data_IF_236446621907
#
_entry.id   IF_236446621907
#
_cell.length_a   1.000
_cell.length_b   1.000
_cell.length_c   1.000
_cell.angle_alpha   90.00
_cell.angle_beta   90.00
_cell.angle_gamma   90.00
#
_symmetry.space_group_name_H-M   'P 1'
#
loop_
_entity.id
_entity.type
_entity.pdbx_description
1 polymer ?
#
# COMPACT_ATOMS: atom_id res chain seq x y z
N UNK A 1 -8.85 -1.82 -6.99
CA UNK A 1 -7.59 -0.47 -6.68
C UNK A 1 -6.45 -1.20 -7.79
N UNK A 2 -5.73 -0.43 -8.29
CA UNK A 2 -4.76 -0.96 -9.58
C UNK A 2 -3.20 -1.20 -8.73
N UNK A 3 -3.39 -2.01 -8.06
CA UNK A 3 -2.11 -2.16 -7.42
C UNK A 3 -0.73 -1.98 -8.24
N UNK A 4 0.39 -1.12 -8.00
CA UNK A 4 1.33 -0.82 -8.93
C UNK A 4 2.66 -0.26 -7.90
N UNK A 5 3.85 -0.79 -8.25
CA UNK A 5 4.62 -0.74 -7.72
C UNK A 5 5.70 0.96 -8.02
N UNK A 6 6.01 1.51 -6.76
CA UNK A 6 6.50 2.81 -6.62
C UNK A 6 7.75 2.74 -6.54
N UNK A 7 8.38 1.77 -6.05
CA UNK A 7 10.23 1.56 -5.82
C UNK A 7 10.25 0.33 -5.83
N UNK A 8 11.46 0.07 -6.58
CA UNK A 8 12.12 -1.45 -6.55
C UNK A 8 13.35 -1.22 -6.28
N UNK A 9 14.29 -2.85 -5.84
CA UNK A 9 15.20 -2.79 -5.32
C UNK A 9 16.17 -3.78 -5.59
N UNK A 10 17.14 -4.09 -6.34
CA UNK A 10 17.76 -5.28 -5.97
C UNK A 10 18.26 -5.77 -5.30
N UNK A 11 18.18 -7.45 -3.74
CA UNK A 11 18.62 -7.70 -3.01
C UNK A 11 19.88 -8.17 -3.06
N UNK A 12 20.29 -9.23 -2.03
CA UNK A 12 21.32 -10.25 -2.42
C UNK A 12 21.07 -11.01 -3.39
N UNK A 13 22.14 -11.58 -4.16
CA UNK A 13 22.00 -12.81 -5.18
C UNK A 13 20.88 -12.41 -5.87
N UNK A 14 19.73 -13.02 -6.30
CA UNK A 14 18.75 -12.90 -7.26
C UNK A 14 17.43 -12.29 -6.96
N UNK A 15 17.71 -11.72 -5.83
CA UNK A 15 16.28 -11.09 -4.63
C UNK A 15 16.07 -9.42 -5.27
N UNK A 16 14.53 -9.55 -5.24
CA UNK A 16 13.73 -7.96 -5.44
C UNK A 16 13.08 -7.44 -3.96
N UNK A 17 13.01 -6.15 -3.53
CA UNK A 17 12.77 -5.34 -2.77
C UNK A 17 11.70 -4.56 -3.94
N UNK A 18 10.26 -4.88 -3.73
CA UNK A 18 9.26 -4.38 -4.10
C UNK A 18 8.74 -3.21 -3.25
N UNK A 19 8.07 -2.01 -3.27
CA UNK A 19 7.21 -0.99 -2.79
C UNK A 19 6.08 -0.82 -3.47
N UNK A 20 5.07 -1.47 -2.91
CA UNK A 20 3.36 -0.77 -3.79
C UNK A 20 2.81 0.48 -3.12
N UNK A 21 1.77 0.95 -4.33
CA UNK A 21 1.56 2.56 -3.90
C UNK A 21 0.68 1.99 -3.11
N UNK A 22 -0.04 0.88 -2.67
CA UNK A 22 -0.50 0.82 -1.01
C UNK A 22 0.56 0.95 0.28
N UNK A 23 1.67 0.96 0.08
CA UNK A 23 2.76 1.14 0.87
C UNK A 23 3.40 -0.46 1.36
N UNK A 24 2.76 -1.55 1.20
CA UNK A 24 2.97 -2.79 1.24
C UNK A 24 4.27 -3.14 0.57
N UNK A 25 5.10 -4.00 1.53
CA UNK A 25 6.09 -4.37 0.81
C UNK A 25 6.39 -6.45 0.40
N UNK A 26 7.10 -6.04 -0.63
CA UNK A 26 7.48 -7.50 -0.56
C UNK A 26 9.32 -7.74 -1.11
N UNK A 27 9.57 -8.98 -0.47
CA UNK A 27 10.79 -9.58 -0.93
C UNK A 27 10.62 -10.86 -1.84
N UNK A 28 11.05 -11.00 -2.41
CA UNK A 28 11.34 -11.99 -3.28
C UNK A 28 12.09 -12.82 -4.23
N UNK A 29 12.70 -13.45 -4.06
CA UNK A 29 13.63 -14.76 -5.22
C UNK A 29 13.22 -14.68 -5.93
N UNK A 30 13.53 -14.24 -7.61
CA UNK A 30 13.15 -13.99 -8.72
C UNK A 30 14.60 -15.47 -9.48
N UNK A 31 15.26 -16.37 -8.93
CA UNK A 31 16.23 -16.76 -9.40
C UNK A 31 15.41 -17.78 -10.50
N UNK A 32 13.84 -18.27 -10.72
CA UNK A 32 13.33 -18.75 -11.51
C UNK A 32 13.14 -18.42 -13.03
N UNK A 33 13.44 -17.07 -13.07
CA UNK A 33 13.67 -16.34 -13.63
C UNK A 33 14.44 -16.33 -14.91
N UNK A 34 15.82 -17.04 -14.39
CA UNK A 34 17.06 -17.35 -14.51
C UNK A 34 17.10 -18.45 -15.43
N UNK A 35 16.36 -19.71 -14.84
CA UNK A 35 15.95 -21.04 -15.56
C UNK A 35 15.34 -21.27 -16.48
N UNK A 36 14.03 -20.49 -16.42
CA UNK A 36 12.72 -20.48 -17.17
C UNK A 36 12.69 -20.34 -18.53
N UNK A 37 13.29 -18.75 -18.17
CA UNK A 37 13.01 -18.39 -20.11
C UNK A 37 14.78 -17.58 -19.96
N UNK A 38 15.95 -18.81 -20.35
CA UNK A 38 17.13 -18.39 -20.70
C UNK A 38 17.80 -17.33 -21.81
N UNK A 39 16.63 -17.45 -23.26
CA UNK A 39 16.74 -16.45 -23.70
C UNK A 39 16.81 -15.22 -23.47
N UNK A 40 15.64 -14.85 -22.50
CA UNK A 40 14.98 -13.46 -22.33
C UNK A 40 16.00 -13.36 -21.09
N UNK A 41 16.17 -13.62 -20.18
CA UNK A 41 16.82 -13.61 -18.85
C UNK A 41 18.29 -13.79 -18.51
N UNK A 42 18.86 -14.13 -19.83
CA UNK A 42 20.23 -14.58 -19.49
C UNK A 42 21.40 -13.61 -19.14
N UNK A 43 20.95 -12.17 -19.47
CA UNK A 43 21.98 -11.00 -19.07
C UNK A 43 21.24 -10.71 -17.87
N UNK A 44 20.59 -11.19 -16.97
CA UNK A 44 20.09 -11.25 -15.23
C UNK A 44 21.28 -11.49 -14.94
N UNK A 45 21.96 -12.92 -15.10
CA UNK A 45 22.74 -13.53 -14.54
C UNK A 45 24.29 -12.59 -14.54
N UNK A 46 24.08 -11.49 -15.61
CA UNK A 46 25.17 -10.70 -14.79
C UNK A 46 24.44 -9.68 -13.92
N UNK A 47 25.60 -9.53 -12.51
CA UNK A 47 24.89 -8.85 -11.55
C UNK A 47 24.91 -6.98 -11.84
N UNK A 48 25.61 -6.75 -12.80
CA UNK A 48 25.45 -5.34 -12.97
C UNK A 48 24.46 -4.91 -13.69
N UNK A 49 23.47 -5.82 -14.52
CA UNK A 49 22.58 -5.80 -15.60
C UNK A 49 21.64 -6.04 -14.55
N UNK A 50 21.56 -6.87 -13.75
CA UNK A 50 20.52 -7.39 -12.47
C UNK A 50 19.88 -6.13 -11.39
N UNK A 51 21.12 -5.10 -11.23
CA UNK A 51 21.20 -4.05 -10.27
C UNK A 51 20.52 -2.71 -11.06
N UNK A 52 20.22 -2.73 -12.37
CA UNK A 52 19.83 -1.76 -13.33
C UNK A 52 18.13 -1.71 -12.84
N UNK A 53 17.68 -2.33 -12.57
CA UNK A 53 16.05 -2.92 -11.84
C UNK A 53 15.40 -1.86 -12.17
N UNK A 54 14.18 -1.64 -12.78
CA UNK A 54 13.38 -0.13 -12.26
C UNK A 54 12.49 -0.52 -12.57
N UNK A 55 11.04 0.17 -12.03
CA UNK A 55 9.79 0.03 -12.01
C UNK A 55 9.68 0.32 -13.67
N UNK A 56 8.09 -0.69 -14.67
CA UNK A 56 8.09 -0.21 -15.52
C UNK A 56 7.95 1.22 -15.81
N UNK A 57 6.85 1.90 -16.54
CA UNK A 57 6.61 3.31 -16.76
C UNK A 57 4.73 2.91 -16.25
N UNK A 58 4.39 2.07 -15.72
CA UNK A 58 2.94 2.06 -15.46
C UNK A 58 3.00 1.57 -13.73
N UNK A 59 4.23 1.20 -13.29
CA UNK A 59 4.60 0.50 -12.21
C UNK A 59 3.72 -0.98 -12.31
N UNK A 60 3.77 -1.73 -13.28
CA UNK A 60 2.61 -3.00 -13.57
C UNK A 60 4.12 -3.96 -13.53
N UNK A 61 4.68 -3.32 -14.17
CA UNK A 61 6.12 -4.30 -14.06
C UNK A 61 7.07 -3.61 -13.82
N UNK A 62 8.47 -4.67 -13.37
CA UNK A 62 9.81 -4.85 -12.86
C UNK A 62 10.27 -4.72 -14.40
N UNK A 63 11.38 -4.07 -14.43
CA UNK A 63 11.86 -3.83 -16.08
C UNK A 63 13.55 -4.17 -15.96
N UNK A 64 14.26 -4.34 -16.85
CA UNK A 64 15.76 -4.39 -16.66
C UNK A 64 15.91 -3.71 -18.21
N UNK A 65 17.21 -3.17 -18.30
CA UNK A 65 17.97 -3.13 -19.79
C UNK A 65 17.54 -4.61 -20.60
N UNK A 66 17.28 -3.82 -22.00
CA UNK A 66 17.04 -5.02 -23.06
C UNK A 66 15.91 -5.63 -22.72
N UNK A 67 14.80 -4.86 -22.89
CA UNK A 67 13.07 -5.30 -23.08
C UNK A 67 12.86 -6.85 -22.02
N UNK A 68 13.59 -6.95 -21.07
CA UNK A 68 13.51 -7.52 -20.11
C UNK A 68 12.45 -7.01 -19.09
N UNK A 69 11.04 -7.75 -18.98
CA UNK A 69 10.19 -7.38 -17.90
C UNK A 69 9.17 -8.62 -17.29
N UNK A 70 8.87 -7.65 -16.38
CA UNK A 70 7.95 -8.88 -15.14
C UNK A 70 7.37 -8.50 -14.74
N UNK A 71 5.79 -8.85 -14.71
CA UNK A 71 4.44 -8.43 -13.94
C UNK A 71 4.59 -8.93 -12.78
N UNK A 72 4.17 -7.53 -11.68
CA UNK A 72 4.52 -7.34 -10.63
C UNK A 72 3.57 -7.97 -9.69
N UNK A 73 2.33 -8.55 -10.39
CA UNK A 73 1.17 -9.25 -9.62
C UNK A 73 1.86 -10.39 -9.46
N UNK A 74 2.57 -11.18 -9.84
CA UNK A 74 3.49 -12.85 -9.81
C UNK A 74 3.97 -12.62 -8.50
N UNK A 75 3.67 -11.46 -7.58
CA UNK A 75 4.40 -11.62 -6.57
C UNK A 75 3.31 -11.53 -5.41
N UNK A 76 1.83 -11.32 -6.10
CA UNK A 76 0.52 -11.32 -5.02
C UNK A 76 0.22 -11.98 -5.80
N UNK A 77 -0.10 -13.36 -6.40
CA UNK A 77 -1.11 -14.36 -6.72
C UNK A 77 -0.52 -15.28 -5.41
N UNK A 78 -1.70 -16.10 -5.53
CA UNK A 78 -1.84 -17.07 -4.26
C UNK A 78 -2.38 -18.63 -5.33
N UNK A 79 -0.86 -19.64 -5.69
CA UNK A 79 0.10 -19.63 -4.67
C UNK A 79 1.41 -18.59 -6.00
N UNK A 80 1.83 -18.02 -5.06
CA UNK A 80 3.20 -16.77 -5.68
C UNK A 80 3.68 -17.70 -6.89
N UNK A 81 3.84 -16.95 -8.04
CA UNK A 81 4.68 -17.59 -9.06
C UNK A 81 6.18 -17.56 -8.60
N UNK A 82 6.84 -17.18 -7.76
CA UNK A 82 7.99 -17.06 -7.40
C UNK A 82 8.28 -17.20 -5.83
N UNK A 83 8.91 -17.43 -5.05
CA UNK A 83 9.52 -17.64 -3.99
C UNK A 83 9.35 -16.13 -3.04
N UNK A 84 8.44 -16.01 -1.80
CA UNK A 84 8.35 -14.73 -1.15
C UNK A 84 9.19 -15.07 -0.27
N UNK A 85 10.47 -14.43 0.33
CA UNK A 85 11.05 -14.27 1.25
C UNK A 85 10.48 -13.78 2.33
N UNK A 86 9.32 -12.66 2.31
CA UNK A 86 9.08 -11.33 3.17
C UNK A 86 8.43 -11.07 2.45
N UNK A 87 6.95 -10.42 3.27
CA UNK A 87 5.87 -9.44 3.16
C UNK A 87 5.35 -8.52 4.35
N UNK A 88 5.44 -7.41 4.13
CA UNK A 88 5.17 -6.31 4.91
C UNK A 88 3.41 -5.90 4.72
N UNK A 89 2.16 -5.96 5.17
CA UNK A 89 1.36 -5.78 4.21
C UNK A 89 1.40 -4.22 4.27
N UNK A 90 0.22 -3.71 3.48
CA UNK A 90 0.67 -1.95 3.10
C UNK A 90 0.06 -1.44 4.50
N UNK A 91 0.60 -0.12 4.95
CA UNK A 91 0.09 0.57 6.05
C UNK A 91 -1.61 0.44 6.63
N UNK A 92 -1.84 0.13 7.43
CA UNK A 92 -3.58 0.07 7.25
C UNK A 92 -4.01 1.53 8.10
N UNK A 93 -3.09 2.30 7.42
CA UNK A 93 -3.21 3.72 7.88
C UNK A 93 -4.57 4.34 7.76
N UNK A 94 -5.97 3.93 7.59
CA UNK A 94 -6.15 4.73 7.42
C UNK A 94 -6.96 5.90 7.35
N UNK A 95 -6.63 7.07 6.76
CA UNK A 95 -6.41 8.79 7.06
C UNK A 95 -7.87 8.79 7.78
N UNK A 96 -9.02 8.93 7.97
CA UNK A 96 -10.32 9.37 8.64
C UNK A 96 -10.10 8.39 9.92
N UNK A 97 -9.55 7.67 10.20
CA UNK A 97 -9.60 6.84 11.37
C UNK A 97 -8.10 7.11 12.14
N UNK A 98 -7.28 7.75 11.48
CA UNK A 98 -5.92 8.76 12.08
C UNK A 98 -6.66 9.86 12.46
N UNK A 99 -7.24 10.60 11.59
CA UNK A 99 -7.51 11.84 11.95
C UNK A 99 -9.03 11.59 12.86
N UNK A 100 -9.68 10.95 13.36
CA UNK A 100 -10.25 10.82 14.35
C UNK A 100 -9.51 10.30 15.71
N UNK A 101 -8.54 9.68 15.18
CA UNK A 101 -7.97 9.44 16.80
C UNK A 101 -6.90 10.17 17.13
N UNK A 102 -6.29 11.15 16.48
CA UNK A 102 -5.82 12.50 16.80
C UNK A 102 -7.02 13.70 17.59
N UNK A 103 -8.01 13.60 16.73
CA UNK A 103 -9.39 14.33 17.37
C UNK A 103 -9.62 14.08 19.00
N UNK A 104 -9.35 12.71 18.99
CA UNK A 104 -10.08 12.09 20.18
C UNK A 104 -8.92 12.12 21.33
N UNK A 105 -7.61 11.88 21.04
CA UNK A 105 -6.39 12.49 21.77
C UNK A 105 -6.26 13.55 22.28
N UNK A 106 -6.76 14.80 21.23
CA UNK A 106 -6.61 16.30 21.66
C UNK A 106 -7.61 16.53 22.31
N UNK A 107 -8.74 15.90 23.05
CA UNK A 107 -9.73 16.38 23.32
C UNK A 107 -9.65 16.31 25.00
N UNK A 108 -8.56 15.19 24.94
CA UNK A 108 -8.64 14.46 27.11
C UNK A 108 -9.36 13.89 27.69
N UNK A 109 -10.74 13.52 26.61
CA UNK A 109 -11.31 12.64 26.96
C UNK A 109 -11.24 11.03 26.75
N UNK A 110 -11.62 10.30 27.79
CA UNK A 110 -11.38 8.72 27.51
C UNK A 110 -11.91 8.19 26.03
N UNK A 111 -11.67 6.97 25.52
CA UNK A 111 -12.63 6.85 24.80
C UNK A 111 -14.02 5.97 24.99
N UNK A 112 -14.25 5.96 26.74
CA UNK A 112 -15.61 5.62 26.59
C UNK A 112 -16.30 6.79 26.81
N UNK A 113 -15.39 8.43 27.51
CA UNK A 113 -16.42 9.07 27.59
C UNK A 113 -16.83 10.00 25.94
N UNK A 114 -16.14 9.99 25.32
CA UNK A 114 -16.25 10.37 23.52
C UNK A 114 -17.44 9.45 23.23
N UNK A 115 -17.27 7.88 23.48
CA UNK A 115 -18.79 6.92 22.77
C UNK A 115 -19.93 7.49 23.42
N UNK A 116 -19.99 7.89 24.78
CA UNK A 116 -20.92 8.30 25.55
C UNK A 116 -21.82 9.57 24.91
N UNK A 117 -20.84 10.42 25.11
CA UNK A 117 -21.16 11.60 24.19
C UNK A 117 -21.45 11.74 22.56
N UNK A 118 -21.32 10.66 22.01
CA UNK A 118 -21.47 10.58 20.96
C UNK A 118 -22.43 9.65 20.38
N UNK A 119 -23.21 9.74 21.63
CA UNK A 119 -24.16 8.33 21.41
C UNK A 119 -24.03 6.89 20.96
N UNK A 120 -22.72 6.58 20.80
CA UNK A 120 -21.91 5.36 20.22
C UNK A 120 -21.73 4.71 21.50
N UNK A 121 -22.28 3.10 21.06
CA UNK A 121 -21.03 1.76 21.98
C UNK A 121 -19.43 2.39 22.29
N UNK A 122 -18.92 2.16 23.17
CA UNK A 122 -17.59 1.86 23.07
C UNK A 122 -16.99 0.82 22.19
N UNK A 123 -17.63 -0.30 21.66
CA UNK A 123 -17.08 -0.91 20.46
C UNK A 123 -17.27 -0.48 19.15
N UNK A 124 -18.35 0.69 19.20
CA UNK A 124 -18.29 1.32 17.19
C UNK A 124 -17.37 2.26 17.16
N UNK A 125 -17.27 2.96 18.53
CA UNK A 125 -15.96 4.26 18.61
C UNK A 125 -14.46 3.31 18.53
N UNK A 126 -14.24 2.18 19.17
CA UNK A 126 -12.89 1.22 18.90
C UNK A 126 -12.34 1.02 17.46
N UNK A 127 -14.07 0.58 16.94
CA UNK A 127 -14.00 0.33 15.45
C UNK A 127 -13.93 0.79 14.42
N UNK A 128 -14.59 2.51 15.08
CA UNK A 128 -13.95 3.73 14.49
C UNK A 128 -12.62 3.76 14.06
N UNK A 129 -11.73 3.61 15.34
CA UNK A 129 -10.67 4.34 15.97
C UNK A 129 -9.59 3.60 15.32
N UNK A 130 -10.07 2.03 14.62
CA UNK A 130 -9.15 1.08 13.94
C UNK A 130 -8.26 1.63 12.72
N UNK A 131 -7.03 1.79 12.36
CA UNK A 131 -6.50 1.80 11.34
C UNK A 131 -6.86 1.39 10.17
N UNK A 132 -7.15 0.08 10.05
CA UNK A 132 -7.89 -1.06 9.46
C UNK A 132 -9.15 -1.17 8.84
N UNK A 133 -10.15 0.21 9.43
CA UNK A 133 -11.54 0.25 9.46
C UNK A 133 -11.54 1.19 8.26
N UNK A 134 -12.37 0.68 7.23
CA UNK A 134 -12.67 1.90 6.20
C UNK A 134 -14.23 2.38 6.18
N UNK A 135 -14.83 1.60 6.88
CA UNK A 135 -16.54 1.71 6.67
C UNK A 135 -17.09 2.76 7.45
N UNK A 136 -16.67 4.18 7.31
CA UNK A 136 -16.74 5.27 8.20
C UNK A 136 -18.24 5.94 7.24
N UNK A 137 -19.27 5.80 8.01
CA UNK A 137 -20.60 6.85 7.23
C UNK A 137 -20.43 8.23 8.09
N UNK A 138 -20.49 9.73 6.98
CA UNK A 138 -20.82 10.53 7.63
C UNK A 138 -21.13 11.14 8.56
N UNK A 139 -22.52 10.03 8.49
CA UNK A 139 -23.48 10.46 10.10
C UNK A 139 -22.39 9.95 11.18
N UNK A 140 -21.98 8.73 11.35
CA UNK A 140 -20.71 8.48 12.45
C UNK A 140 -19.90 9.60 12.96
N UNK A 141 -19.30 9.86 11.50
CA UNK A 141 -18.46 11.13 11.60
C UNK A 141 -18.96 12.45 11.99
N UNK A 142 -19.75 13.29 11.86
CA UNK A 142 -20.90 14.49 12.05
C UNK A 142 -20.93 13.61 13.69
N UNK A 143 -21.27 12.91 14.63
CA UNK A 143 -21.79 11.74 15.98
C UNK A 143 -20.27 12.84 16.21
N UNK A 144 -19.51 11.76 15.90
CA UNK A 144 -18.07 12.02 16.87
C UNK A 144 -17.57 13.37 16.89
N UNK A 145 -17.63 14.66 15.82
CA UNK A 145 -17.39 15.76 15.80
C UNK A 145 -18.31 16.34 16.63
N UNK A 146 -19.72 16.18 16.98
CA UNK A 146 -20.59 17.36 17.46
C UNK A 146 -20.24 16.94 19.02
N UNK A 147 -19.90 15.64 19.19
CA UNK A 147 -19.25 14.90 20.61
C UNK A 147 -17.98 15.54 21.10
N UNK A 148 -16.87 15.79 20.47
CA UNK A 148 -15.71 16.60 20.59
C UNK A 148 -16.39 18.01 20.25
N UNK A 149 -17.02 19.23 20.37
CA UNK A 149 -17.11 20.26 19.70
C UNK A 149 -16.63 20.59 18.38
N UNK A 150 -16.14 19.65 17.25
CA UNK A 150 -15.66 19.85 16.31
C UNK A 150 -16.69 19.47 14.80
N UNK A 151 -16.59 20.50 13.76
CA UNK A 151 -16.81 19.85 12.67
C UNK A 151 -16.43 19.30 11.70
N UNK A 152 -17.12 18.54 10.39
CA UNK A 152 -16.86 17.78 9.61
C UNK A 152 -16.36 18.69 8.87
N UNK A 153 -15.34 19.04 7.76
CA UNK A 153 -14.88 19.53 6.34
C UNK A 153 -14.73 18.12 5.45
N UNK A 154 -15.48 18.34 4.23
CA UNK A 154 -15.38 17.39 3.29
C UNK A 154 -14.13 18.03 2.03
N UNK A 155 -13.35 17.60 1.67
CA UNK A 155 -12.29 18.32 0.62
C UNK A 155 -12.06 16.73 -0.48
N UNK A 156 -12.44 17.61 -1.81
CA UNK A 156 -12.56 16.22 -2.71
C UNK A 156 -11.29 17.08 -3.26
N UNK A 157 -10.24 16.24 -3.62
CA UNK A 157 -9.23 16.34 -4.48
C UNK A 157 -9.04 15.71 -5.58
N UNK A 158 -8.12 16.15 -6.40
CA UNK A 158 -7.81 15.50 -7.85
C UNK A 158 -7.15 14.87 -7.58
N UNK A 159 -7.32 13.29 -8.20
CA UNK A 159 -6.50 12.41 -8.17
C UNK A 159 -4.90 13.04 -8.98
N UNK A 160 -3.72 12.45 -8.28
CA UNK A 160 -2.43 12.86 -8.77
C UNK A 160 -2.52 12.79 -10.63
N UNK A 161 -2.22 13.62 -11.26
CA UNK A 161 -2.41 13.41 -12.71
C UNK A 161 -1.46 12.05 -13.19
N UNK A 162 -2.22 11.11 -13.74
CA UNK A 162 -2.14 10.08 -14.08
C UNK A 162 -1.27 10.42 -15.63
N UNK A 163 0.12 10.16 -15.57
CA UNK A 163 1.29 10.42 -16.67
C UNK A 163 0.74 10.33 -17.83
N UNK A 164 0.87 10.87 -18.45
CA UNK A 164 0.05 11.12 -20.11
C UNK A 164 0.42 9.44 -20.72
N UNK A 165 -0.61 8.88 -21.27
CA UNK A 165 -0.73 7.34 -21.40
C UNK A 165 -0.43 7.49 -22.91
N UNK A 166 0.46 7.13 -23.26
CA UNK A 166 1.34 7.55 -24.52
C UNK A 166 0.35 7.21 -25.29
N UNK A 167 0.18 8.00 -27.07
CA UNK A 167 -0.52 7.48 -28.03
C UNK A 167 0.65 6.92 -28.94
#
# INVERSE_FOLDING_TARGET
MLERITTVRPGEGTTLHLTYSDGATVHADVSRLLSEDPGRSARLADRAVFEQVKPGPRGRSVTWPGDVDLDVQVFRHEPPAFPVLARTPPPTDNPISRALRAAVQASGFSQSEVARRAGMQQPNLARLLDPAYHGHSLNSLRQLAAALGLEVEIQLKRPAPEAPRGR
#
